data_IF_527856863731
#
_entry.id   IF_527856863731
#
_cell.length_a   1.000
_cell.length_b   1.000
_cell.length_c   1.000
_cell.angle_alpha   90.00
_cell.angle_beta   90.00
_cell.angle_gamma   90.00
#
_symmetry.space_group_name_H-M   'P 1'
#
loop_
_entity.id
_entity.type
_entity.pdbx_description
1 polymer ?
#
# COMPACT_ATOMS: atom_id res chain seq x y z
N UNK A 1 -9.45 18.32 15.97
CA UNK A 1 -10.46 17.86 15.11
C UNK A 1 -11.04 16.49 15.27
N UNK A 2 -12.29 16.92 14.94
CA UNK A 2 -13.63 16.19 15.26
C UNK A 2 -13.38 14.96 13.90
N UNK A 3 -13.22 14.01 13.84
CA UNK A 3 -13.01 12.84 12.79
C UNK A 3 -14.51 12.28 12.52
N UNK A 4 -15.05 12.94 12.06
CA UNK A 4 -16.67 12.34 11.33
C UNK A 4 -16.88 11.30 10.94
N UNK A 5 -17.09 10.19 12.03
CA UNK A 5 -17.44 8.41 11.85
C UNK A 5 -18.17 8.35 11.04
N UNK A 6 -17.81 8.22 10.05
CA UNK A 6 -18.26 7.78 8.51
C UNK A 6 -18.97 6.49 9.18
N UNK A 7 -20.39 5.99 9.13
CA UNK A 7 -21.26 4.81 9.59
C UNK A 7 -21.05 3.81 8.35
N UNK A 8 -19.45 3.21 7.82
CA UNK A 8 -19.76 2.25 6.38
C UNK A 8 -20.10 1.12 6.97
N UNK A 9 -20.83 0.69 6.36
CA UNK A 9 -21.53 -1.08 6.70
C UNK A 9 -20.20 -1.38 6.48
N UNK A 10 -19.94 -3.14 6.93
CA UNK A 10 -19.17 -3.39 6.98
C UNK A 10 -19.25 -4.44 4.82
N UNK A 11 -20.27 -4.21 4.67
CA UNK A 11 -20.82 -4.51 3.54
C UNK A 11 -20.27 -3.82 2.67
N UNK A 12 -20.51 -2.65 2.99
CA UNK A 12 -19.88 -1.09 2.08
C UNK A 12 -18.37 -1.44 1.79
N UNK A 13 -17.84 -1.14 2.78
CA UNK A 13 -16.45 -1.69 3.38
C UNK A 13 -15.74 -2.84 2.38
N UNK A 14 -16.29 -4.07 2.27
CA UNK A 14 -15.89 -5.20 1.93
C UNK A 14 -15.96 -4.95 0.08
N UNK A 15 -17.20 -4.54 -0.62
CA UNK A 15 -16.91 -3.79 -1.69
C UNK A 15 -16.13 -2.64 -1.69
N UNK A 16 -16.25 -1.96 -1.46
CA UNK A 16 -14.73 -0.95 -1.47
C UNK A 16 -13.31 -1.56 -1.86
N UNK A 17 -13.08 -2.38 -0.78
CA UNK A 17 -12.02 -3.68 -0.92
C UNK A 17 -12.23 -4.08 -2.08
N UNK A 18 -12.66 -4.90 -2.45
CA UNK A 18 -13.02 -5.81 -3.89
C UNK A 18 -12.57 -4.38 -4.80
N UNK A 19 -13.60 -3.74 -5.11
CA UNK A 19 -13.23 -2.60 -6.07
C UNK A 19 -11.56 -2.30 -6.09
N UNK A 20 -11.11 -2.27 -5.02
CA UNK A 20 -9.48 -1.59 -4.83
C UNK A 20 -8.43 -2.76 -5.82
N UNK A 21 -9.06 -4.70 -5.05
CA UNK A 21 -8.31 -5.68 -5.80
C UNK A 21 -8.54 -5.57 -7.12
N UNK A 22 -10.12 -5.45 -7.57
CA UNK A 22 -10.71 -5.60 -9.14
C UNK A 22 -9.61 -4.49 -10.24
N UNK A 23 -9.67 -3.31 -9.31
CA UNK A 23 -9.22 -2.36 -10.50
C UNK A 23 -7.40 -2.68 -10.30
N UNK A 24 -6.78 -2.97 -9.43
CA UNK A 24 -5.24 -3.64 -9.78
C UNK A 24 -4.87 -4.60 -10.37
N UNK A 25 -6.15 -5.75 -10.50
CA UNK A 25 -5.54 -7.08 -11.02
C UNK A 25 -6.03 -6.12 -12.30
N UNK A 26 -7.07 -5.62 -12.68
CA UNK A 26 -7.07 -5.11 -14.05
C UNK A 26 -5.94 -4.49 -14.48
N UNK A 27 -5.55 -3.54 -13.91
CA UNK A 27 -4.02 -2.96 -14.19
C UNK A 27 -3.13 -3.77 -14.54
N UNK A 28 -3.31 -4.57 -14.20
CA UNK A 28 -1.70 -5.94 -14.21
C UNK A 28 -1.93 -7.21 -15.17
N UNK A 29 -3.46 -7.41 -15.41
CA UNK A 29 -4.18 -8.77 -16.05
C UNK A 29 -3.96 -9.89 -15.45
N UNK A 30 -4.39 -9.85 -14.19
CA UNK A 30 -3.92 -10.83 -13.11
C UNK A 30 -4.99 -11.28 -12.28
N UNK A 31 -5.37 -12.20 -11.72
CA UNK A 31 -6.43 -12.74 -10.79
C UNK A 31 -6.20 -11.88 -9.43
N UNK A 32 -7.54 -11.89 -9.07
CA UNK A 32 -8.21 -11.10 -8.12
C UNK A 32 -7.49 -11.48 -6.90
N UNK A 33 -7.06 -12.38 -6.63
CA UNK A 33 -5.87 -13.76 -5.56
C UNK A 33 -4.72 -12.92 -5.62
N UNK A 34 -3.92 -13.08 -6.70
CA UNK A 34 -2.91 -12.19 -6.57
C UNK A 34 -3.10 -10.96 -6.71
N UNK A 35 -3.94 -9.75 -7.42
CA UNK A 35 -3.82 -8.59 -7.01
C UNK A 35 -3.85 -8.25 -5.55
N UNK A 36 -4.90 -9.06 -4.35
CA UNK A 36 -4.77 -8.94 -3.88
C UNK A 36 -3.33 -9.14 -2.37
N UNK A 37 -2.62 -10.42 -2.86
CA UNK A 37 -1.56 -10.24 -2.27
C UNK A 37 -0.21 -9.59 -2.44
N UNK A 38 -0.29 -9.00 -4.21
CA UNK A 38 0.36 -7.99 -3.85
C UNK A 38 0.02 -6.46 -3.29
N UNK A 39 -1.31 -6.08 -2.95
CA UNK A 39 -1.73 -5.36 -2.56
C UNK A 39 -1.36 -5.38 -1.37
N UNK A 40 -1.38 -6.27 -0.72
CA UNK A 40 -1.09 -6.74 1.12
C UNK A 40 0.31 -6.67 1.40
N UNK A 41 1.27 -7.28 0.31
CA UNK A 41 2.98 -6.98 0.54
C UNK A 41 3.61 -5.82 0.35
N UNK A 42 3.00 -5.21 -0.38
CA UNK A 42 3.30 -3.55 -0.38
C UNK A 42 2.61 -3.07 0.11
N UNK A 43 1.59 -2.67 1.03
CA UNK A 43 0.81 -2.37 2.01
C UNK A 43 1.50 -2.77 3.44
N UNK A 44 1.79 -3.66 4.01
CA UNK A 44 2.77 -4.04 4.95
C UNK A 44 4.02 -3.23 4.78
N UNK A 45 4.65 -3.69 3.63
CA UNK A 45 6.28 -3.27 3.36
C UNK A 45 6.18 -1.59 3.44
N UNK A 46 5.12 -0.86 2.88
CA UNK A 46 5.04 0.71 3.43
C UNK A 46 4.63 0.95 4.74
N UNK A 47 4.08 0.36 5.07
CA UNK A 47 3.99 0.33 6.50
C UNK A 47 5.18 0.30 7.71
N UNK A 48 5.77 -0.27 7.50
CA UNK A 48 7.06 -1.18 8.07
C UNK A 48 8.19 -0.29 7.56
N UNK A 49 8.07 1.13 6.68
CA UNK A 49 9.27 1.67 6.18
C UNK A 49 8.85 3.07 6.50
N UNK A 50 7.50 3.13 6.90
CA UNK A 50 7.30 4.53 7.45
C UNK A 50 6.97 5.30 8.60
N UNK A 51 7.55 6.48 9.29
CA UNK A 51 7.61 6.82 10.77
C UNK A 51 6.20 6.63 10.98
N UNK A 52 5.81 6.85 12.87
CA UNK A 52 4.97 6.58 13.34
C UNK A 52 3.24 7.51 13.07
N UNK A 53 3.78 8.58 12.45
CA UNK A 53 3.04 9.61 11.91
C UNK A 53 2.13 9.26 10.70
N UNK A 54 3.81 9.32 9.70
CA UNK A 54 3.30 8.75 8.72
C UNK A 54 2.60 7.68 7.90
N UNK A 55 2.72 6.24 9.09
CA UNK A 55 1.62 5.47 9.07
C UNK A 55 0.38 5.94 9.43
N UNK A 56 0.40 6.42 10.59
CA UNK A 56 -1.13 7.29 10.83
C UNK A 56 -1.69 7.73 9.82
N UNK A 57 -1.12 8.71 9.40
CA UNK A 57 -1.74 9.66 7.81
C UNK A 57 -2.13 8.77 6.63
N UNK A 58 -1.23 7.96 6.66
CA UNK A 58 -1.75 6.72 5.09
C UNK A 58 -2.93 6.02 5.51
N UNK A 59 -2.26 5.39 6.88
CA UNK A 59 -3.80 4.58 7.35
C UNK A 59 -4.92 5.59 7.37
N UNK A 60 -5.67 6.86 7.58
CA UNK A 60 -6.37 7.48 7.46
C UNK A 60 -7.15 7.66 6.52
N UNK A 61 -6.37 7.69 5.08
CA UNK A 61 -6.51 7.63 3.98
C UNK A 61 -7.27 5.72 3.19
N UNK A 62 -6.89 5.10 4.17
CA UNK A 62 -7.54 3.59 3.46
C UNK A 62 -8.80 3.62 3.64
N UNK A 63 -9.85 2.80 2.46
CA UNK A 63 -10.68 2.20 3.25
C UNK A 63 -10.87 1.64 4.62
N UNK A 64 -11.96 1.24 5.04
CA UNK A 64 -11.88 -0.03 6.32
C UNK A 64 -11.21 -0.93 6.70
N UNK A 65 -11.37 -1.65 5.35
CA UNK A 65 -11.46 -3.00 5.59
C UNK A 65 -9.77 -3.13 4.78
N UNK A 66 -9.32 -2.75 4.15
CA UNK A 66 -7.95 -1.86 3.29
C UNK A 66 -7.12 -1.59 4.91
N UNK A 67 -7.30 -0.70 5.36
CA UNK A 67 -6.84 -0.27 6.62
C UNK A 67 -6.52 -1.29 7.80
N UNK A 68 -7.75 -1.86 7.65
CA UNK A 68 -7.37 -3.65 8.47
C UNK A 68 -6.12 -4.24 7.50
N UNK A 69 -6.34 -4.66 6.67
CA UNK A 69 -5.34 -5.38 6.14
C UNK A 69 -3.72 -5.14 6.41
N UNK A 70 -3.79 -3.49 5.57
CA UNK A 70 -2.71 -2.76 6.20
C UNK A 70 -1.65 -3.03 7.88
N UNK A 71 -2.85 -2.82 8.74
CA UNK A 71 -2.18 -3.46 10.20
C UNK A 71 -2.30 -4.78 10.72
N UNK A 72 -2.80 -5.78 9.57
CA UNK A 72 -2.88 -6.96 9.85
C UNK A 72 -1.40 -7.23 10.19
N UNK A 73 -1.41 -8.54 11.06
CA UNK A 73 -0.04 -9.03 11.78
C UNK A 73 0.93 -8.33 12.14
N UNK A 74 0.96 -6.75 12.08
CA UNK A 74 2.10 -5.87 12.51
C UNK A 74 2.51 -5.90 13.95
N UNK A 75 3.94 -6.28 13.97
CA UNK A 75 4.99 -6.11 15.11
C UNK A 75 5.57 -4.86 15.44
N UNK A 76 5.14 -3.67 16.18
CA UNK A 76 6.01 -2.55 16.40
C UNK A 76 7.33 -2.42 17.14
N UNK A 77 7.72 -3.55 17.27
CA UNK A 77 8.79 -3.89 17.44
C UNK A 77 9.80 -4.63 16.49
N UNK A 78 9.53 -4.52 15.44
CA UNK A 78 10.49 -5.01 14.67
C UNK A 78 11.69 -4.17 14.02
N UNK A 79 12.32 -5.21 13.17
CA UNK A 79 13.83 -4.64 12.93
C UNK A 79 14.02 -3.06 12.60
N UNK A 80 15.42 -2.34 13.73
CA UNK A 80 15.72 -1.22 13.18
C UNK A 80 16.87 -1.42 12.24
N UNK A 81 17.16 -1.50 11.37
CA UNK A 81 18.11 -1.42 10.06
C UNK A 81 17.76 -0.68 9.01
N UNK A 82 19.20 -0.04 8.70
CA UNK A 82 19.25 0.82 7.37
C UNK A 82 18.58 0.34 5.90
N UNK A 83 17.24 1.06 5.61
CA UNK A 83 16.19 0.71 4.64
C UNK A 83 16.62 1.64 3.67
N UNK A 84 17.33 0.69 2.15
CA UNK A 84 17.87 1.29 1.19
C UNK A 84 16.77 0.82 -0.29
N UNK A 85 16.49 1.31 -1.39
CA UNK A 85 14.90 0.81 -2.29
C UNK A 85 15.24 -0.48 -2.54
N UNK A 86 16.38 -1.44 -2.90
CA UNK A 86 16.97 -2.55 -3.38
C UNK A 86 15.84 -3.51 -2.11
N UNK A 87 15.90 -2.79 -1.09
CA UNK A 87 15.46 -3.84 0.37
C UNK A 87 13.76 -3.86 0.09
N UNK A 88 13.48 -2.56 -0.19
CA UNK A 88 12.20 -2.33 -0.44
C UNK A 88 11.51 -3.42 -1.17
N UNK A 89 12.16 -3.52 -2.46
CA UNK A 89 11.61 -4.48 -3.75
C UNK A 89 11.88 -5.83 -3.00
N UNK A 90 13.36 -6.64 -2.51
CA UNK A 90 13.33 -7.60 -2.06
C UNK A 90 12.04 -8.00 -0.83
N UNK A 91 11.87 -6.90 -0.17
CA UNK A 91 10.89 -7.47 1.02
C UNK A 91 9.72 -7.54 0.55
N UNK A 92 9.35 -7.02 -0.63
CA UNK A 92 7.54 -7.03 -1.24
C UNK A 92 7.93 -8.85 -1.93
N UNK A 93 9.05 -8.97 -2.50
CA UNK A 93 8.90 -9.98 -3.52
C UNK A 93 9.19 -11.30 -2.34
N UNK A 94 9.52 -10.72 -1.09
CA UNK A 94 9.57 -11.80 0.01
C UNK A 94 8.38 -12.07 0.32
N UNK A 95 7.70 -11.12 0.71
CA UNK A 95 6.18 -11.49 1.31
C UNK A 95 5.14 -12.16 0.18
N UNK A 96 5.42 -11.33 -0.98
CA UNK A 96 3.91 -12.21 -2.04
C UNK A 96 4.39 -12.98 -2.78
N UNK A 97 5.73 -13.47 -2.76
CA UNK A 97 6.31 -14.97 -3.74
C UNK A 97 7.26 -14.54 -4.65
N UNK A 98 8.05 -15.68 -4.44
CA UNK A 98 8.59 -15.53 -5.82
C UNK A 98 8.05 -16.15 -7.46
N UNK A 99 7.78 -14.96 -8.32
CA UNK A 99 7.23 -15.95 -9.20
C UNK A 99 8.57 -14.90 -10.40
N UNK A 100 8.97 -16.32 -11.03
CA UNK A 100 10.11 -16.00 -12.27
C UNK A 100 9.61 -15.24 -13.10
N UNK A 101 8.57 -15.07 -13.51
CA UNK A 101 7.37 -14.48 -14.53
C UNK A 101 7.46 -12.83 -14.25
N UNK A 102 7.26 -12.60 -13.20
CA UNK A 102 6.46 -11.45 -12.54
C UNK A 102 7.85 -10.27 -12.39
N UNK A 103 8.01 -9.71 -13.12
CA UNK A 103 8.53 -8.17 -13.28
C UNK A 103 7.89 -7.22 -11.84
N UNK A 104 8.88 -7.63 -10.67
CA UNK A 104 7.80 -6.74 -9.15
C UNK A 104 8.06 -5.43 -9.57
N UNK A 105 9.25 -4.75 -9.78
CA UNK A 105 9.29 -3.19 -10.18
C UNK A 105 7.91 -2.70 -10.40
N UNK A 106 7.32 -3.77 -12.34
CA UNK A 106 6.20 -2.82 -12.37
C UNK A 106 4.84 -2.94 -11.81
N UNK A 107 4.77 -4.51 -11.07
CA UNK A 107 3.74 -4.82 -9.80
C UNK A 107 3.96 -3.74 -8.83
N UNK A 108 4.86 -3.59 -8.28
CA UNK A 108 4.88 -2.61 -7.08
C UNK A 108 4.35 -0.77 -7.70
N UNK A 109 4.53 -0.91 -8.98
CA UNK A 109 4.48 0.55 -9.51
C UNK A 109 2.69 0.53 -9.57
N UNK A 110 2.26 -0.61 -10.25
CA UNK A 110 0.44 -0.56 -10.57
C UNK A 110 0.42 -0.23 -8.79
N UNK A 111 0.82 -0.94 -7.46
CA UNK A 111 0.45 -0.62 -6.62
C UNK A 111 0.12 1.03 -6.28
N UNK A 112 1.55 1.83 -6.05
CA UNK A 112 1.42 3.39 -6.08
C UNK A 112 0.33 3.99 -7.30
N UNK A 113 0.69 3.95 -8.15
CA UNK A 113 -1.02 3.72 -8.99
C UNK A 113 -1.94 3.94 -8.51
N UNK A 114 -2.07 2.64 -8.16
CA UNK A 114 -3.61 2.72 -7.10
C UNK A 114 -4.31 3.61 -5.87
N UNK A 115 -2.98 3.49 -5.38
CA UNK A 115 -2.62 4.34 -4.14
C UNK A 115 -2.81 6.14 -4.95
N UNK A 116 -2.56 6.35 -6.16
CA UNK A 116 -2.13 7.94 -6.30
C UNK A 116 -3.99 8.30 -6.48
N UNK A 117 -4.72 6.86 -6.70
CA UNK A 117 -5.88 7.57 -7.56
C UNK A 117 -7.07 7.55 -6.22
N UNK A 118 -6.65 6.98 -5.33
CA UNK A 118 -8.04 6.75 -4.83
C UNK A 118 -7.14 7.86 -3.14
N UNK A 119 -6.07 8.36 -2.95
CA UNK A 119 -5.71 9.22 -1.87
C UNK A 119 -5.99 10.73 -2.45
N UNK A 120 -6.26 11.27 -1.83
CA UNK A 120 -6.70 12.81 -2.24
C UNK A 120 -4.98 13.36 -2.38
N UNK A 121 -5.44 13.95 -3.10
CA UNK A 121 -4.00 14.76 -3.80
C UNK A 121 -3.43 15.40 -2.77
N UNK A 122 -4.01 15.93 -2.03
CA UNK A 122 -3.83 16.86 -0.60
C UNK A 122 -2.48 15.90 0.39
N UNK A 123 -3.24 14.62 0.56
CA UNK A 123 -1.94 13.65 1.58
C UNK A 123 -1.42 12.74 1.11
N UNK A 124 -1.79 12.07 -0.41
CA UNK A 124 -0.94 11.71 -1.35
C UNK A 124 0.50 12.20 -1.42
N UNK A 125 0.41 13.64 -1.38
CA UNK A 125 1.95 14.54 -1.50
C UNK A 125 2.78 14.78 0.12
N UNK A 126 2.01 15.26 1.17
CA UNK A 126 2.32 14.42 2.18
C UNK A 126 3.12 13.35 2.41
N UNK A 127 2.27 12.37 2.38
CA UNK A 127 2.88 10.71 2.19
C UNK A 127 3.83 10.70 1.62
N UNK A 128 4.26 11.36 0.11
CA UNK A 128 5.40 10.94 -0.82
C UNK A 128 6.08 12.02 -0.35
N UNK A 129 6.33 12.65 -0.13
CA UNK A 129 7.26 14.02 0.76
C UNK A 129 7.38 13.21 2.28
N UNK A 130 7.20 12.24 3.05
CA UNK A 130 7.55 11.74 4.42
C UNK A 130 8.46 10.41 3.66
N UNK A 131 7.94 10.04 2.48
CA UNK A 131 8.89 8.61 2.43
C UNK A 131 9.91 8.94 1.66
N UNK A 132 11.58 8.26 2.08
CA UNK A 132 12.52 8.28 2.19
C UNK A 132 12.82 8.63 0.37
N UNK A 133 13.74 9.55 -0.14
CA UNK A 133 13.66 10.09 -1.54
C UNK A 133 14.27 9.00 -2.89
N UNK A 134 14.28 8.27 -2.42
CA UNK A 134 14.45 6.82 -3.20
C UNK A 134 13.20 5.95 -3.31
N UNK A 135 12.35 5.87 -2.38
CA UNK A 135 10.92 5.35 -2.35
C UNK A 135 9.73 6.53 -3.73
N UNK A 136 10.21 7.81 -3.62
CA UNK A 136 9.36 8.83 -4.06
C UNK A 136 9.16 8.75 -5.66
N UNK A 137 10.53 8.13 -6.55
CA UNK A 137 10.31 7.46 -7.66
C UNK A 137 9.20 6.57 -8.10
N UNK A 138 8.77 5.62 -6.96
CA UNK A 138 7.94 4.95 -6.98
C UNK A 138 6.21 4.89 -7.48
N UNK A 139 5.99 6.79 -7.06
CA UNK A 139 4.86 7.22 -7.42
C UNK A 139 4.89 7.51 -8.94
N UNK A 140 3.99 7.12 -9.57
CA UNK A 140 4.22 8.28 -11.29
C UNK A 140 4.63 9.92 -10.91
N UNK A 141 5.35 10.10 -11.93
CA UNK A 141 5.14 11.23 -12.18
C UNK A 141 4.47 11.95 -12.97
N UNK A 142 4.04 12.85 -12.81
CA UNK A 142 2.78 13.42 -13.21
C UNK A 142 2.76 13.88 -14.82
#
# INVERSE_FOLDING_TARGET
MTHAVSHTSITHAAEQAQQWVNELARDLDWNEQSAFRLLKAVLHTLRDWLSPEEMADLSAQLPTLIRGIYFEGWNPAGPTWERKKSDFVICVRNSFGYEPEIDTDKAIGAVFRLLDRHISHGEIVQVRNSMKKSLRHLWPEE
#
